data_IF_617412095255
#
_entry.id   IF_617412095255
#
_cell.length_a   1.000
_cell.length_b   1.000
_cell.length_c   1.000
_cell.angle_alpha   90.00
_cell.angle_beta   90.00
_cell.angle_gamma   90.00
#
_symmetry.space_group_name_H-M   'P 1'
#
loop_
_entity.id
_entity.type
_entity.pdbx_description
1 polymer ?
#
# COMPACT_ATOMS: atom_id res chain seq x y z
N UNK A 1 15.26 -6.01 20.92
CA UNK A 1 14.39 -6.58 19.75
C UNK A 1 15.36 -7.07 18.61
N UNK A 2 15.09 -7.92 18.72
CA UNK A 2 15.56 -8.80 17.18
C UNK A 2 15.26 -9.16 16.34
N UNK A 3 15.78 -9.11 14.99
CA UNK A 3 15.53 -9.15 13.80
C UNK A 3 15.66 -10.78 12.87
N UNK A 4 14.61 -11.36 12.84
CA UNK A 4 15.01 -13.06 12.54
C UNK A 4 14.65 -13.40 10.95
N UNK A 5 15.21 -14.50 10.46
CA UNK A 5 14.10 -14.82 9.02
C UNK A 5 12.91 -15.55 9.77
N UNK A 6 11.85 -15.95 9.13
CA UNK A 6 11.06 -16.95 9.43
C UNK A 6 11.37 -17.76 9.02
N UNK A 7 12.25 -18.57 7.99
CA UNK A 7 12.64 -19.79 8.11
C UNK A 7 13.17 -20.19 9.08
N UNK A 8 13.73 -19.93 10.06
CA UNK A 8 14.11 -20.48 11.47
C UNK A 8 13.22 -20.25 12.37
N UNK A 9 12.15 -19.73 12.50
CA UNK A 9 11.82 -19.94 13.60
C UNK A 9 10.48 -20.95 13.78
N UNK A 10 10.12 -21.76 14.91
CA UNK A 10 8.72 -22.23 15.24
C UNK A 10 7.49 -21.75 14.08
N UNK A 11 7.35 -22.52 13.08
CA UNK A 11 5.61 -22.29 12.56
C UNK A 11 4.68 -21.36 13.42
N UNK A 12 4.62 -21.61 14.54
CA UNK A 12 3.49 -20.70 15.77
C UNK A 12 4.08 -19.27 15.31
N UNK A 13 5.22 -19.04 15.36
CA UNK A 13 5.59 -17.42 15.11
C UNK A 13 4.67 -17.01 13.69
N UNK A 14 4.40 -17.37 12.69
CA UNK A 14 4.32 -17.50 11.13
C UNK A 14 2.33 -16.91 11.70
N UNK A 15 1.43 -18.38 12.18
CA UNK A 15 0.80 -18.63 12.50
C UNK A 15 0.23 -17.50 13.16
N UNK A 16 0.74 -16.92 14.51
CA UNK A 16 0.17 -15.73 14.95
C UNK A 16 0.28 -14.53 14.06
N UNK A 17 1.04 -14.28 13.34
CA UNK A 17 0.80 -13.68 12.56
C UNK A 17 0.03 -13.18 11.29
N UNK A 18 -0.70 -14.27 11.12
CA UNK A 18 -1.47 -14.74 9.90
C UNK A 18 -2.82 -14.54 10.74
N UNK A 19 -3.11 -15.11 12.12
CA UNK A 19 -4.18 -14.78 13.04
C UNK A 19 -4.65 -13.20 13.12
N UNK A 20 -3.64 -12.97 13.85
CA UNK A 20 -3.24 -10.94 13.77
C UNK A 20 -4.20 -10.69 12.11
N UNK A 21 -3.65 -11.11 10.92
CA UNK A 21 -4.08 -10.54 10.00
C UNK A 21 -5.41 -10.71 9.84
N UNK A 22 -6.07 -11.87 9.92
CA UNK A 22 -7.57 -12.61 10.01
C UNK A 22 -8.46 -11.33 10.77
N UNK A 23 -8.15 -10.93 12.08
CA UNK A 23 -8.34 -10.15 12.99
C UNK A 23 -8.70 -9.12 12.42
N UNK A 24 -7.94 -8.60 11.85
CA UNK A 24 -7.35 -6.80 11.53
C UNK A 24 -8.25 -6.79 9.95
N UNK A 25 -8.67 -8.05 9.34
CA UNK A 25 -9.45 -8.00 8.19
C UNK A 25 -11.00 -8.38 8.38
N UNK A 26 -11.07 -8.81 9.54
CA UNK A 26 -12.30 -9.26 10.06
C UNK A 26 -12.59 -10.51 9.53
N UNK A 27 -11.83 -11.24 8.65
CA UNK A 27 -12.26 -12.68 8.02
C UNK A 27 -12.39 -13.83 9.29
N UNK A 28 -11.78 -13.43 10.98
CA UNK A 28 -12.55 -14.02 11.78
C UNK A 28 -13.11 -12.86 12.67
N UNK A 29 -13.88 -13.38 13.29
CA UNK A 29 -14.26 -12.99 14.40
C UNK A 29 -14.25 -12.77 15.81
N UNK A 30 -13.01 -13.91 15.88
CA UNK A 30 -12.65 -13.37 17.57
C UNK A 30 -11.32 -14.00 17.35
N UNK A 31 -10.56 -13.51 18.38
CA UNK A 31 -9.55 -14.18 18.39
C UNK A 31 -9.42 -15.48 19.14
N UNK A 32 -10.37 -16.51 19.20
CA UNK A 32 -10.01 -17.88 19.36
C UNK A 32 -10.48 -18.19 17.69
N UNK A 33 -11.40 -17.81 16.93
CA UNK A 33 -11.49 -18.34 15.54
C UNK A 33 -10.32 -18.34 14.65
N UNK A 34 -9.86 -16.75 15.37
CA UNK A 34 -8.50 -17.20 14.11
C UNK A 34 -7.80 -17.70 14.68
N UNK A 35 -7.44 -17.93 15.59
CA UNK A 35 -5.97 -19.28 16.40
C UNK A 35 -6.25 -20.70 15.73
N UNK A 36 -8.08 -21.02 15.57
CA UNK A 36 -8.48 -22.33 14.83
C UNK A 36 -8.26 -22.02 13.59
N UNK A 37 -8.68 -21.00 12.92
CA UNK A 37 -8.14 -21.35 11.33
C UNK A 37 -7.15 -21.20 10.97
N UNK A 38 -5.57 -20.59 11.93
CA UNK A 38 -4.54 -20.92 11.76
C UNK A 38 -4.16 -22.20 12.48
N UNK A 39 -4.65 -23.28 13.14
CA UNK A 39 -4.01 -24.51 13.45
C UNK A 39 -3.18 -24.03 14.89
N UNK A 40 -3.78 -22.91 15.64
CA UNK A 40 -2.72 -23.16 16.82
C UNK A 40 -3.62 -22.84 18.23
N UNK A 41 -3.31 -22.91 19.22
CA UNK A 41 -3.86 -23.15 20.57
C UNK A 41 -4.20 -21.32 20.66
N UNK A 42 -5.12 -21.07 21.20
CA UNK A 42 -6.00 -20.20 22.01
C UNK A 42 -4.53 -19.57 22.84
N UNK A 43 -4.23 -20.42 23.72
CA UNK A 43 -3.04 -19.86 24.74
C UNK A 43 -1.67 -19.34 23.83
N UNK A 44 -1.33 -20.15 22.41
CA UNK A 44 -0.30 -19.42 21.93
C UNK A 44 -0.49 -18.44 21.40
N UNK A 45 -1.53 -18.25 20.89
CA UNK A 45 -2.29 -17.00 20.25
C UNK A 45 -1.90 -15.50 21.26
N UNK A 46 -2.17 -16.17 22.41
CA UNK A 46 -2.33 -14.54 23.58
C UNK A 46 -0.91 -14.62 24.10
N UNK A 47 -0.48 -15.79 23.88
CA UNK A 47 0.95 -15.74 24.33
C UNK A 47 2.14 -14.72 23.42
N UNK A 48 1.80 -14.82 22.23
CA UNK A 48 2.80 -14.50 21.25
C UNK A 48 2.08 -13.44 20.50
N UNK A 49 1.03 -13.11 20.74
CA UNK A 49 0.50 -12.11 19.98
C UNK A 49 0.68 -10.20 19.90
N UNK A 50 1.48 -9.92 21.51
CA UNK A 50 1.79 -8.56 21.54
C UNK A 50 3.43 -8.81 21.30
N UNK A 51 4.00 -9.91 20.90
CA UNK A 51 5.55 -10.31 20.85
C UNK A 51 6.23 -10.35 19.38
N UNK A 52 4.98 -10.97 18.98
CA UNK A 52 5.81 -10.99 17.61
C UNK A 52 4.87 -10.32 16.10
N UNK A 53 5.57 -9.64 15.40
CA UNK A 53 5.13 -8.52 14.34
C UNK A 53 5.75 -9.09 13.05
N UNK A 54 5.09 -9.21 11.91
CA UNK A 54 5.76 -9.25 10.77
C UNK A 54 6.47 -7.52 10.63
N UNK A 55 8.05 -8.65 9.98
CA UNK A 55 8.37 -7.34 9.55
C UNK A 55 8.69 -7.00 8.14
N UNK A 56 8.05 -6.24 7.59
CA UNK A 56 7.66 -6.20 6.32
C UNK A 56 9.15 -5.29 5.90
N UNK A 57 9.83 -6.15 4.85
CA UNK A 57 11.29 -5.40 4.62
C UNK A 57 10.84 -4.31 3.35
N UNK A 58 10.73 -3.76 3.99
CA UNK A 58 10.78 -2.21 3.10
C UNK A 58 12.16 -2.19 2.38
N UNK A 59 12.60 -2.99 2.16
CA UNK A 59 14.29 -3.21 1.77
C UNK A 59 13.45 -3.26 0.28
N UNK A 60 12.63 -3.86 -0.43
CA UNK A 60 12.30 -4.01 -1.72
C UNK A 60 11.23 -3.16 -2.56
N UNK A 61 10.29 -2.80 -1.40
CA UNK A 61 9.27 -1.36 -1.67
C UNK A 61 9.70 0.21 -1.95
N UNK A 62 9.64 1.04 -2.76
CA UNK A 62 10.00 2.34 -1.83
C UNK A 62 8.54 2.80 -2.29
N UNK A 63 8.27 3.81 -1.42
CA UNK A 63 6.89 5.13 -1.81
C UNK A 63 7.40 6.13 -2.98
N UNK A 64 6.27 6.39 -3.90
CA UNK A 64 6.94 7.12 -5.33
C UNK A 64 5.59 8.10 -4.77
N UNK A 65 5.67 9.27 -4.47
CA UNK A 65 5.01 10.25 -4.49
C UNK A 65 4.59 11.45 -5.94
N UNK A 66 3.72 11.50 -6.80
CA UNK A 66 3.30 12.09 -7.72
C UNK A 66 2.96 13.76 -7.38
N UNK A 67 3.05 14.54 -7.51
CA UNK A 67 2.50 15.93 -8.16
C UNK A 67 1.47 16.13 -8.91
N UNK A 68 0.57 16.31 -9.55
CA UNK A 68 -0.29 16.38 -11.06
C UNK A 68 -1.19 17.92 -10.80
N UNK A 69 -1.51 18.40 -11.82
CA UNK A 69 -2.48 19.49 -11.94
C UNK A 69 -3.69 19.22 -13.15
N UNK A 70 -4.69 18.64 -12.91
CA UNK A 70 -5.70 18.07 -13.66
C UNK A 70 -6.94 19.37 -14.11
N UNK A 71 -7.29 19.27 -15.20
CA UNK A 71 -8.49 19.70 -15.49
C UNK A 71 -9.45 19.42 -14.32
N UNK A 72 -10.58 20.42 -13.85
CA UNK A 72 -11.70 20.05 -13.29
C UNK A 72 -12.53 19.46 -14.20
N UNK A 73 -12.59 18.68 -14.50
CA UNK A 73 -13.90 17.97 -15.27
C UNK A 73 -13.99 16.18 -14.42
N UNK A 74 -15.43 16.00 -15.02
CA UNK A 74 -15.88 14.64 -14.48
C UNK A 74 -15.21 14.00 -15.52
N UNK A 75 -14.52 12.67 -15.41
CA UNK A 75 -13.81 11.77 -15.21
C UNK A 75 -12.22 11.67 -15.13
N UNK A 76 -11.73 12.86 -15.38
CA UNK A 76 -10.30 12.96 -15.53
C UNK A 76 -9.53 12.21 -14.28
N UNK A 77 -9.66 12.54 -12.94
CA UNK A 77 -9.08 12.47 -11.82
C UNK A 77 -9.51 10.41 -11.83
N UNK A 78 -11.09 9.72 -12.14
CA UNK A 78 -11.21 8.39 -12.61
C UNK A 78 -10.37 8.42 -13.13
N UNK A 79 -10.16 8.17 -14.36
CA UNK A 79 -9.05 8.26 -15.51
C UNK A 79 -7.67 7.99 -14.76
N UNK A 80 -7.49 9.02 -13.96
CA UNK A 80 -5.90 9.04 -13.80
C UNK A 80 -5.38 7.58 -12.65
N UNK A 81 -6.70 7.59 -11.44
CA UNK A 81 -6.54 6.50 -10.80
C UNK A 81 -6.58 5.01 -11.76
N UNK A 82 -7.38 5.13 -12.62
CA UNK A 82 -7.37 3.91 -12.91
C UNK A 82 -5.93 3.28 -13.88
N UNK A 83 -5.53 4.08 -14.29
CA UNK A 83 -4.22 4.11 -15.57
C UNK A 83 -3.48 3.48 -14.40
N UNK A 84 -3.39 4.38 -12.83
CA UNK A 84 -2.34 3.59 -11.79
C UNK A 84 -3.10 2.28 -11.54
N UNK A 85 -3.90 1.96 -11.24
CA UNK A 85 -4.60 0.62 -11.08
C UNK A 85 -4.11 -0.54 -11.78
N UNK A 86 -4.43 -0.25 -13.31
CA UNK A 86 -3.47 -0.89 -14.67
C UNK A 86 -2.02 -0.95 -14.63
N UNK A 87 -1.41 -0.17 -13.77
CA UNK A 87 0.07 -0.13 -13.69
C UNK A 87 0.62 -1.22 -12.34
N UNK A 88 -0.46 -1.60 -11.43
CA UNK A 88 -0.75 -2.01 -10.60
C UNK A 88 -0.23 -1.61 -9.63
N UNK A 89 -0.36 -0.19 -9.22
CA UNK A 89 0.47 1.48 -8.16
C UNK A 89 -0.31 0.66 -7.29
N UNK A 90 0.08 0.19 -5.81
CA UNK A 90 -0.62 0.33 -4.93
C UNK A 90 -0.95 1.94 -3.75
N UNK A 91 -1.49 2.35 -4.22
CA UNK A 91 -2.23 3.82 -3.55
C UNK A 91 -1.94 3.45 -2.07
N UNK A 92 -1.48 4.13 -1.49
CA UNK A 92 -1.98 4.67 -0.31
C UNK A 92 -2.09 5.56 0.25
N UNK A 93 -2.16 7.11 -1.01
CA UNK A 93 -2.84 8.70 0.17
C UNK A 93 -3.16 8.48 -1.62
N UNK A 94 -4.38 9.04 -1.69
CA UNK A 94 -4.33 10.19 -2.71
C UNK A 94 -5.31 11.64 -1.73
N UNK A 95 -4.80 12.50 -2.72
CA UNK A 95 -5.34 13.83 -1.89
C UNK A 95 -5.52 15.03 -3.61
N UNK A 96 -6.78 15.46 -3.38
CA UNK A 96 -7.25 16.23 -4.60
C UNK A 96 -7.75 17.68 -3.39
N UNK A 97 -7.01 18.97 -4.44
CA UNK A 97 -7.60 19.91 -3.49
C UNK A 97 -8.38 20.51 -3.89
N UNK A 98 -9.28 21.36 -3.47
CA UNK A 98 -10.54 22.35 -4.29
C UNK A 98 -9.92 22.97 -5.52
N UNK A 99 -10.76 22.47 -6.21
CA UNK A 99 -10.86 23.28 -7.79
C UNK A 99 -10.88 24.92 -7.78
N UNK A 100 -9.87 25.42 -8.59
CA UNK A 100 -10.14 26.85 -8.69
C UNK A 100 -9.23 27.31 -10.11
N UNK A 101 -9.71 28.22 -10.85
CA UNK A 101 -9.73 28.20 -11.85
C UNK A 101 -9.52 27.36 -13.24
N UNK A 102 -10.61 26.72 -12.77
CA UNK A 102 -10.75 25.28 -13.79
C UNK A 102 -9.68 24.16 -13.78
N UNK A 103 -8.76 23.81 -12.91
CA UNK A 103 -7.59 23.06 -12.14
C UNK A 103 -7.90 22.30 -10.99
N UNK A 104 -7.21 21.35 -10.50
CA UNK A 104 -6.99 21.21 -9.21
C UNK A 104 -6.14 20.70 -9.27
N UNK A 105 -5.30 20.31 -8.22
CA UNK A 105 -3.83 19.92 -7.41
C UNK A 105 -4.35 18.62 -7.34
N UNK A 106 -3.56 17.38 -7.27
CA UNK A 106 -4.16 16.05 -6.62
C UNK A 106 -2.37 15.58 -6.76
N UNK A 107 -1.96 15.02 -5.09
CA UNK A 107 -1.04 14.30 -4.74
C UNK A 107 -1.48 12.86 -4.59
N UNK A 108 -0.44 11.90 -4.80
CA UNK A 108 -0.92 10.27 -4.93
C UNK A 108 0.59 9.84 -4.30
N UNK A 109 0.19 9.26 -3.86
CA UNK A 109 1.73 8.27 -2.89
C UNK A 109 0.90 7.02 -3.09
N UNK A 110 2.05 5.76 -3.97
CA UNK A 110 2.11 4.20 -4.11
C UNK A 110 2.84 3.92 -3.94
N UNK A 111 3.02 2.44 -3.54
CA UNK A 111 4.12 1.75 -3.37
C UNK A 111 4.76 1.19 -4.42
N UNK A 112 5.73 1.07 -4.77
CA UNK A 112 6.70 0.48 -6.04
C UNK A 112 7.13 -0.67 -5.29
N UNK A 113 7.99 -1.41 -6.26
CA UNK A 113 8.67 -2.42 -5.93
C UNK A 113 9.82 -1.63 -6.68
N UNK A 114 11.18 -1.70 -5.62
CA UNK A 114 12.71 -0.99 -6.17
C UNK A 114 13.36 -2.10 -7.34
N UNK A 115 13.64 -0.84 -8.02
CA UNK A 115 14.35 -1.45 -9.74
C UNK A 115 13.18 -1.87 -10.41
N UNK A 116 12.29 -1.49 -10.37
CA UNK A 116 10.52 -2.10 -11.44
C UNK A 116 11.19 -1.06 -12.62
N UNK A 117 11.57 -0.37 -12.29
CA UNK A 117 11.61 0.43 -14.09
C UNK A 117 10.37 1.02 -14.13
N UNK A 118 9.38 0.69 -13.89
CA UNK A 118 7.88 0.99 -13.91
C UNK A 118 7.14 2.65 -13.36
N UNK A 119 8.28 3.64 -12.76
CA UNK A 119 7.88 4.55 -12.40
C UNK A 119 7.99 5.96 -13.52
N UNK A 120 9.00 5.60 -14.71
CA UNK A 120 8.90 6.02 -15.94
C UNK A 120 8.14 5.85 -17.07
N UNK A 121 7.22 4.05 -16.76
CA UNK A 121 6.28 4.21 -17.65
C UNK A 121 5.27 4.24 -17.20
N UNK A 122 4.84 4.90 -15.97
CA UNK A 122 3.71 5.53 -15.11
C UNK A 122 3.62 6.52 -15.05
N UNK A 123 4.64 7.61 -15.54
CA UNK A 123 4.69 9.07 -15.54
C UNK A 123 4.24 9.19 -16.89
N UNK A 124 4.92 7.96 -18.05
CA UNK A 124 4.59 8.68 -19.45
C UNK A 124 2.98 8.50 -19.95
N UNK A 125 2.34 7.10 -19.11
CA UNK A 125 1.51 6.68 -19.14
C UNK A 125 0.34 7.83 -18.95
N UNK A 126 0.80 8.49 -17.60
CA UNK A 126 -0.39 9.65 -17.13
C UNK A 126 -0.20 11.05 -17.22
N UNK A 127 0.77 10.73 -18.13
CA UNK A 127 0.98 12.20 -18.85
C UNK A 127 0.34 12.36 -20.17
N UNK A 128 -0.01 11.59 -20.87
CA UNK A 128 -1.05 11.06 -21.84
C UNK A 128 -2.46 11.27 -21.67
N UNK A 129 -2.78 11.39 -20.51
CA UNK A 129 -3.74 11.16 -20.20
C UNK A 129 -4.48 12.69 -20.79
N UNK A 130 -6.08 12.64 -21.41
CA UNK A 130 -6.06 13.99 -21.62
C UNK A 130 -7.14 14.50 -20.52
N UNK A 131 -6.45 15.49 -19.97
CA UNK A 131 -7.12 16.36 -18.79
C UNK A 131 -6.17 16.77 -18.02
N UNK A 132 -4.64 15.78 -17.70
CA UNK A 132 -3.44 16.06 -16.94
C UNK A 132 -2.32 17.36 -17.64
N UNK A 133 -2.60 18.51 -16.62
CA UNK A 133 -2.02 19.07 -17.00
C UNK A 133 -0.25 19.12 -17.17
N UNK A 134 -0.03 19.11 -15.56
CA UNK A 134 1.07 18.63 -15.26
C UNK A 134 1.08 17.84 -14.34
N UNK A 135 2.59 16.97 -14.42
CA UNK A 135 2.62 15.96 -13.60
C UNK A 135 4.56 15.89 -13.85
N UNK A 136 4.28 15.47 -11.90
CA UNK A 136 5.95 15.22 -11.33
C UNK A 136 6.18 14.05 -10.09
N UNK A 137 7.48 13.63 -9.76
CA UNK A 137 7.84 13.12 -9.09
C UNK A 137 8.01 13.59 -8.29
N UNK A 138 7.92 14.23 -6.93
CA UNK A 138 8.29 14.54 -5.78
C UNK A 138 9.21 13.93 -5.29
N UNK A 139 10.90 14.05 -5.04
CA UNK A 139 11.42 13.03 -4.51
C UNK A 139 11.40 13.41 -2.88
N UNK A 140 10.67 12.54 -2.26
CA UNK A 140 10.41 12.23 -0.72
C UNK A 140 11.80 12.80 0.01
N UNK A 141 11.75 14.50 0.46
CA UNK A 141 12.40 14.60 1.72
C UNK A 141 12.48 13.71 2.29
N UNK A 142 13.49 13.18 3.18
CA UNK A 142 13.66 12.47 4.11
C UNK A 142 12.97 13.41 5.36
#
# INVERSE_FOLDING_TARGET
MLLVKSEVLPDVFGKVVEAKRLLNCKKAASATEAAKMCGISRSAFYKYRDAVFAYKEMANESVVNLSAVLEDKAGVLSLFISVLHEMKANILTINQGMPSGGVAQVTVSYRSKKNDGNISKVLERLSKIDGVITLEQVLGGV
#
